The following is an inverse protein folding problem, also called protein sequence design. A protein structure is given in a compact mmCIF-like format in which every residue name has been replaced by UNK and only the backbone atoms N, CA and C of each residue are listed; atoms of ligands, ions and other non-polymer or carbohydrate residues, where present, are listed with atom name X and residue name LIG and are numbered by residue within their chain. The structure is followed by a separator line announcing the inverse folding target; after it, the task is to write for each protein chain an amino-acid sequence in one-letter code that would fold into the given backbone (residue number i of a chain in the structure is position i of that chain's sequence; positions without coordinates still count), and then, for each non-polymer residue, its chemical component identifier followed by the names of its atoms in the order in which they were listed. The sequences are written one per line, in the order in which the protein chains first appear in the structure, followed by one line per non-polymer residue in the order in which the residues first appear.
data_IF_189786788740
#
_entry.id   IF_189786788740
#
_cell.length_a   1.000
_cell.length_b   1.000
_cell.length_c   1.000
_cell.angle_alpha   90.00
_cell.angle_beta   90.00
_cell.angle_gamma   90.00
#
_symmetry.space_group_name_H-M   'P 1'
#
loop_
_entity.id
_entity.type
_entity.pdbx_description
1 polymer ?
#
# COMPACT_ATOMS: atom_id res chain seq x y z
N UNK A 1 52.80 28.55 31.94
CA UNK A 1 52.00 28.56 32.70
C UNK A 1 50.48 28.11 32.37
N UNK A 2 50.49 26.73 31.98
CA UNK A 2 48.92 26.61 31.63
C UNK A 2 48.52 25.03 31.31
N UNK A 3 48.84 25.20 32.38
CA UNK A 3 49.01 22.79 32.57
C UNK A 3 48.58 22.45 33.81
N UNK A 4 47.19 22.72 34.53
CA UNK A 4 46.98 22.60 35.89
C UNK A 4 44.90 22.63 35.77
N UNK A 5 44.45 22.82 34.80
CA UNK A 5 43.46 22.74 34.94
C UNK A 5 42.53 21.49 34.28
N UNK A 6 42.87 20.59 33.81
CA UNK A 6 42.88 19.41 33.18
C UNK A 6 42.01 18.23 34.35
N UNK A 7 42.34 18.07 35.18
CA UNK A 7 42.55 16.74 36.23
C UNK A 7 41.33 16.75 37.24
N UNK A 8 40.06 18.06 37.32
CA UNK A 8 39.21 17.94 38.11
C UNK A 8 38.03 17.51 37.15
N UNK A 9 37.55 17.42 35.94
CA UNK A 9 36.60 16.82 35.35
C UNK A 9 36.57 15.60 35.23
N UNK A 10 37.38 14.88 35.12
CA UNK A 10 37.51 13.25 35.04
C UNK A 10 37.01 12.76 36.69
N UNK A 11 37.10 13.18 37.74
CA UNK A 11 36.34 12.21 39.10
C UNK A 11 35.25 12.18 39.48
N UNK A 12 34.11 13.46 38.61
CA UNK A 12 32.50 13.03 38.37
C UNK A 12 31.80 12.41 37.63
N UNK A 13 32.42 11.75 36.70
CA UNK A 13 31.86 10.73 36.07
C UNK A 13 31.54 9.58 36.29
N UNK A 14 32.92 9.03 37.31
CA UNK A 14 32.83 7.56 37.81
C UNK A 14 32.15 6.96 39.47
N UNK A 15 31.68 8.49 39.70
CA UNK A 15 30.21 7.87 40.77
C UNK A 15 28.87 7.81 40.62
N UNK A 16 28.59 8.39 39.20
CA UNK A 16 27.24 7.95 38.75
C UNK A 16 27.07 6.91 38.26
N UNK A 17 28.13 5.37 38.35
CA UNK A 17 27.94 4.24 37.70
C UNK A 17 27.60 3.02 38.27
N UNK A 18 27.51 3.54 40.03
CA UNK A 18 27.22 2.81 41.01
C UNK A 18 25.69 2.45 41.38
N UNK A 19 24.83 3.60 41.44
CA UNK A 19 23.41 4.60 41.53
C UNK A 19 22.42 3.58 40.75
N UNK A 20 22.96 4.06 39.38
CA UNK A 20 21.68 3.09 38.25
C UNK A 20 22.00 1.77 38.43
N UNK A 21 22.51 0.96 38.64
CA UNK A 21 22.49 -0.67 38.67
C UNK A 21 21.56 -1.42 39.90
N UNK A 22 21.35 -0.09 40.75
CA UNK A 22 20.46 -0.54 41.88
C UNK A 22 19.06 0.17 41.81
N UNK A 23 18.97 1.14 40.46
CA UNK A 23 17.68 1.61 40.16
C UNK A 23 17.21 0.63 39.27
N UNK A 24 18.08 -0.01 38.21
CA UNK A 24 17.51 -0.83 37.16
C UNK A 24 16.65 -2.12 37.75
N UNK A 25 17.69 -2.28 38.99
CA UNK A 25 16.99 -3.79 39.87
C UNK A 25 15.54 -3.47 40.36
N UNK A 26 15.73 -2.70 40.97
CA UNK A 26 14.16 -2.31 41.54
C UNK A 26 13.11 -1.75 40.48
N UNK A 27 13.27 -1.58 39.27
CA UNK A 27 12.29 -0.96 38.79
C UNK A 27 12.08 -2.37 37.62
N UNK A 28 13.22 -3.10 37.52
CA UNK A 28 12.85 -4.77 36.97
C UNK A 28 12.29 -5.17 38.08
N UNK A 29 12.38 -5.64 38.93
CA UNK A 29 11.60 -6.27 40.34
C UNK A 29 10.10 -5.95 40.26
N UNK A 30 9.46 -4.42 40.57
CA UNK A 30 8.52 -3.96 40.46
C UNK A 30 7.50 -4.24 38.89
N UNK A 31 8.41 -4.62 37.51
CA UNK A 31 7.76 -4.44 36.29
C UNK A 31 7.08 -5.92 36.87
N UNK A 32 7.81 -6.95 37.17
CA UNK A 32 7.54 -8.54 37.02
C UNK A 32 6.57 -8.56 38.05
N UNK A 33 6.59 -8.22 39.38
CA UNK A 33 5.01 -8.02 40.06
C UNK A 33 3.87 -7.69 39.59
N UNK A 34 3.96 -6.73 38.92
CA UNK A 34 2.96 -5.86 38.43
C UNK A 34 2.43 -7.37 37.31
N UNK A 35 2.94 -7.61 36.43
CA UNK A 35 2.57 -8.49 35.39
C UNK A 35 2.07 -9.77 35.86
N UNK A 36 2.26 -10.31 36.90
CA UNK A 36 2.11 -11.38 37.76
C UNK A 36 0.61 -10.81 38.72
N UNK A 37 0.60 -9.66 39.21
CA UNK A 37 -1.09 -9.63 40.15
C UNK A 37 -1.93 -8.98 39.29
N UNK A 38 -2.05 -8.28 38.41
CA UNK A 38 -3.06 -7.93 37.67
C UNK A 38 -3.57 -9.19 37.06
N UNK A 39 -3.00 -10.32 36.51
CA UNK A 39 -3.84 -11.11 35.73
C UNK A 39 -4.49 -11.64 36.64
N UNK A 40 -4.29 -12.23 37.77
CA UNK A 40 -4.50 -12.86 39.30
C UNK A 40 -6.09 -12.36 39.59
N UNK A 41 -6.26 -11.04 39.74
CA UNK A 41 -7.04 -10.14 40.38
C UNK A 41 -8.28 -9.79 39.26
N UNK A 42 -7.42 -9.90 37.77
CA UNK A 42 -8.69 -9.35 36.86
C UNK A 42 -9.45 -10.69 36.41
N UNK A 43 -8.41 -11.64 35.97
CA UNK A 43 -9.20 -13.34 35.22
C UNK A 43 -10.53 -13.48 35.96
N UNK A 44 -10.62 -13.35 37.61
CA UNK A 44 -11.86 -14.21 38.21
C UNK A 44 -13.13 -13.27 37.71
N UNK A 45 -12.67 -11.89 37.48
CA UNK A 45 -13.73 -10.98 37.35
C UNK A 45 -14.40 -11.17 35.85
N UNK A 46 -13.41 -11.21 35.00
CA UNK A 46 -13.59 -11.89 33.84
C UNK A 46 -14.62 -12.72 33.06
N UNK A 47 -14.03 -13.90 33.83
CA UNK A 47 -14.81 -15.47 34.02
C UNK A 47 -16.01 -15.21 34.28
N UNK A 48 -16.48 -14.55 35.76
CA UNK A 48 -17.94 -14.23 35.93
C UNK A 48 -19.26 -13.28 34.84
N UNK A 49 -18.31 -12.46 34.12
CA UNK A 49 -18.75 -11.62 33.41
C UNK A 49 -19.66 -12.45 32.16
N UNK A 50 -18.09 -13.52 31.91
CA UNK A 50 -18.53 -14.14 30.71
C UNK A 50 -19.55 -15.08 30.82
N UNK A 51 -19.59 -15.59 31.95
CA UNK A 51 -20.28 -17.26 32.71
C UNK A 51 -22.37 -15.89 32.33
N UNK A 52 -22.33 -15.13 33.01
CA UNK A 52 -23.36 -14.52 32.84
C UNK A 52 -23.78 -14.33 32.02
N UNK A 53 -23.02 -13.63 31.19
CA UNK A 53 -23.44 -13.68 29.38
C UNK A 53 -24.35 -15.11 29.09
N UNK A 54 -23.63 -15.93 29.29
CA UNK A 54 -24.04 -17.52 28.39
C UNK A 54 -25.48 -17.53 29.13
N UNK A 55 -25.47 -17.17 30.59
CA UNK A 55 -26.65 -17.52 31.12
C UNK A 55 -28.03 -16.78 30.78
N UNK A 56 -27.83 -15.65 30.32
CA UNK A 56 -28.28 -14.84 29.77
C UNK A 56 -28.90 -15.10 28.51
N UNK A 57 -28.03 -15.26 27.68
CA UNK A 57 -28.08 -15.82 26.38
C UNK A 57 -29.02 -16.67 26.17
N UNK A 58 -28.86 -18.25 26.62
CA UNK A 58 -29.81 -19.45 27.02
C UNK A 58 -30.89 -19.79 28.29
N UNK A 59 -31.18 -18.60 28.81
CA UNK A 59 -32.09 -17.98 28.86
C UNK A 59 -33.13 -17.08 28.18
N UNK A 60 -32.62 -16.32 27.22
CA UNK A 60 -33.19 -15.98 26.04
C UNK A 60 -33.56 -16.91 25.30
N UNK A 61 -32.97 -17.85 24.55
CA UNK A 61 -33.19 -18.90 24.18
C UNK A 61 -34.24 -19.97 24.32
N UNK A 62 -34.67 -19.96 25.98
CA UNK A 62 -35.87 -20.78 25.94
C UNK A 62 -37.10 -20.24 26.03
N UNK A 63 -38.07 -21.14 24.83
CA UNK A 63 -38.86 -20.65 23.60
C UNK A 63 -39.96 -21.03 24.74
N UNK A 64 -40.63 -19.57 25.82
CA UNK A 64 -41.87 -19.44 26.86
C UNK A 64 -42.30 -20.74 26.18
N UNK A 65 -42.80 -21.62 27.14
CA UNK A 65 -43.19 -22.50 27.07
C UNK A 65 -45.07 -22.45 26.80
N UNK A 66 -45.28 -22.63 25.50
CA UNK A 66 -46.71 -22.26 24.95
C UNK A 66 -47.59 -22.85 25.56
N UNK A 67 -48.61 -21.85 26.29
CA UNK A 67 -49.78 -22.62 26.62
C UNK A 67 -50.50 -23.90 26.24
N UNK A 68 -50.65 -24.27 27.15
CA UNK A 68 -51.22 -25.66 26.31
C UNK A 68 -52.70 -25.65 24.87
N UNK A 69 -52.39 -25.90 23.83
CA UNK A 69 -53.06 -25.83 22.50
C UNK A 69 -53.90 -26.70 22.64
N UNK A 70 -55.29 -26.29 23.10
CA UNK A 70 -56.13 -26.95 22.27
C UNK A 70 -56.35 -27.56 21.29
N UNK A 71 -56.06 -28.38 20.27
CA UNK A 71 -56.02 -28.89 18.51
C UNK A 71 -56.75 -29.56 18.80
N UNK A 72 -57.97 -28.76 17.77
CA UNK A 72 -59.06 -29.41 17.15
C UNK A 72 -58.95 -29.98 16.32
N UNK A 73 -58.87 -31.07 15.84
CA UNK A 73 -58.68 -31.82 14.24
C UNK A 73 -59.59 -31.22 13.73
N UNK A 74 -58.77 -30.44 12.61
CA UNK A 74 -59.23 -30.20 11.61
C UNK A 74 -59.27 -30.93 10.32
N UNK A 75 -60.63 -31.06 9.80
CA UNK A 75 -60.06 -31.79 8.84
C UNK A 75 -60.61 -31.15 7.91
N UNK A 76 -59.65 -31.02 6.73
CA UNK A 76 -59.60 -29.93 5.55
C UNK A 76 -60.71 -30.07 4.83
N UNK A 77 -61.01 -28.88 4.96
CA UNK A 77 -62.01 -28.32 3.83
C UNK A 77 -63.59 -28.35 4.46
N UNK A 78 -63.44 -28.45 5.96
CA UNK A 78 -64.96 -28.93 6.56
C UNK A 78 -65.19 -27.20 7.83
N UNK A 79 -66.12 -26.04 7.73
CA UNK A 79 -66.02 -25.62 8.91
C UNK A 79 -66.52 -26.25 10.06
N UNK A 80 -66.05 -25.89 10.95
CA UNK A 80 -65.90 -26.26 12.56
C UNK A 80 -67.27 -25.51 12.78
N UNK A 81 -68.48 -26.43 13.27
CA UNK A 81 -69.40 -26.20 13.62
C UNK A 81 -69.25 -26.17 15.34
N UNK A 82 -69.52 -25.15 16.01
CA UNK A 82 -69.43 -25.19 17.21
C UNK A 82 -70.81 -25.02 17.84
N UNK A 83 -71.22 -25.60 18.64
CA UNK A 83 -72.45 -25.58 19.50
C UNK A 83 -72.33 -24.34 20.04
N UNK A 84 -73.80 -23.52 19.86
CA UNK A 84 -73.72 -21.95 20.42
C UNK A 84 -74.04 -21.69 21.75
N UNK A 85 -74.36 -22.96 22.67
CA UNK A 85 -73.74 -23.49 24.04
C UNK A 85 -72.98 -23.41 24.63
N UNK A 86 -71.94 -23.89 23.63
CA UNK A 86 -70.52 -24.07 24.34
C UNK A 86 -69.52 -22.68 24.38
N UNK A 87 -69.96 -21.91 23.32
CA UNK A 87 -69.97 -20.35 22.51
C UNK A 87 -68.87 -19.65 23.91
N UNK A 88 -70.24 -19.90 24.65
CA UNK A 88 -70.29 -19.19 25.98
C UNK A 88 -69.39 -19.45 27.22
N UNK A 89 -69.81 -21.20 26.88
CA UNK A 89 -68.31 -21.98 27.92
C UNK A 89 -66.79 -21.52 27.53
N UNK A 90 -66.81 -21.23 26.90
CA UNK A 90 -65.10 -21.55 25.85
C UNK A 90 -64.56 -20.02 26.17
N UNK A 91 -65.39 -19.38 26.45
CA UNK A 91 -64.97 -17.71 26.37
C UNK A 91 -64.43 -17.53 24.99
N UNK A 92 -65.19 -17.99 23.39
CA UNK A 92 -64.74 -17.35 22.46
C UNK A 92 -64.59 -15.85 22.36
N UNK A 93 -63.99 -14.95 22.32
CA UNK A 93 -64.45 -13.38 21.66
C UNK A 93 -64.63 -13.76 20.21
N UNK A 94 -65.18 -13.05 19.28
CA UNK A 94 -65.45 -12.88 18.00
C UNK A 94 -64.90 -11.29 17.95
N UNK A 95 -63.72 -10.87 17.35
CA UNK A 95 -63.31 -10.08 16.11
C UNK A 95 -63.81 -9.68 15.18
N UNK A 96 -64.46 -8.46 14.43
CA UNK A 96 -64.83 -8.71 13.54
C UNK A 96 -63.29 -8.29 12.53
N UNK A 97 -63.08 -8.91 11.75
CA UNK A 97 -61.70 -8.45 10.84
C UNK A 97 -62.25 -7.05 10.47
N UNK A 98 -61.84 -6.41 10.50
CA UNK A 98 -61.38 -4.79 9.47
C UNK A 98 -60.48 -5.42 8.61
N UNK A 99 -60.29 -4.76 7.03
CA UNK A 99 -59.63 -4.36 6.47
C UNK A 99 -58.19 -4.04 7.48
N UNK A 100 -56.85 -4.45 7.23
CA UNK A 100 -55.61 -4.14 7.20
C UNK A 100 -55.63 -2.07 6.73
N UNK A 101 -55.08 -1.36 7.47
CA UNK A 101 -54.64 -0.07 7.19
C UNK A 101 -53.99 -0.02 5.96
N UNK A 102 -53.54 0.46 4.60
CA UNK A 102 -52.60 0.52 4.06
C UNK A 102 -51.07 0.74 4.69
N UNK A 103 -49.92 -0.03 4.35
CA UNK A 103 -48.69 -0.17 5.14
C UNK A 103 -47.92 1.42 4.81
N UNK A 104 -47.27 2.10 5.91
CA UNK A 104 -46.62 3.32 5.91
C UNK A 104 -45.88 3.40 4.90
N UNK A 105 -45.47 4.40 3.30
CA UNK A 105 -44.28 4.29 2.73
C UNK A 105 -42.93 3.79 3.46
N UNK A 106 -42.56 3.01 2.50
CA UNK A 106 -40.93 2.69 2.85
C UNK A 106 -40.42 3.83 2.38
N UNK A 107 -39.74 4.39 3.97
CA UNK A 107 -38.63 5.58 3.70
C UNK A 107 -37.18 4.28 3.62
N UNK A 108 -36.35 4.52 2.54
CA UNK A 108 -34.78 3.72 2.39
C UNK A 108 -34.05 5.12 2.37
N UNK A 109 -33.15 4.64 3.47
CA UNK A 109 -31.98 5.75 3.46
C UNK A 109 -30.80 4.81 2.48
N UNK A 110 -30.73 6.12 1.56
CA UNK A 110 -29.67 5.71 0.32
C UNK A 110 -28.42 6.34 0.60
N UNK A 111 -26.93 5.29 0.38
CA UNK A 111 -26.03 6.06 0.07
C UNK A 111 -25.26 6.46 -1.45
N UNK A 112 -24.79 7.36 -2.12
CA UNK A 112 -24.36 7.62 -2.97
C UNK A 112 -22.87 7.29 -3.05
N UNK A 113 -22.58 6.09 -4.06
CA UNK A 113 -21.41 5.28 -4.52
C UNK A 113 -20.44 5.84 -5.20
N UNK A 114 -19.63 5.88 -5.51
CA UNK A 114 -18.94 6.00 -7.01
C UNK A 114 -18.85 4.85 -8.11
N UNK A 115 -19.33 4.61 -9.24
CA UNK A 115 -19.38 3.76 -9.89
C UNK A 115 -17.64 2.91 -9.69
N UNK A 116 -17.39 2.02 -9.13
CA UNK A 116 -16.40 1.47 -9.43
C UNK A 116 -15.43 0.90 -10.57
N UNK A 117 -16.49 0.96 -11.76
CA UNK A 117 -16.08 1.02 -13.21
C UNK A 117 -15.19 2.24 -14.08
N UNK A 118 -15.68 2.92 -13.20
CA UNK A 118 -15.15 4.73 -13.62
C UNK A 118 -13.82 5.30 -12.77
N UNK A 119 -13.83 4.76 -11.47
CA UNK A 119 -12.85 4.85 -10.80
C UNK A 119 -11.31 4.43 -10.75
N UNK A 120 -10.45 4.63 -11.49
CA UNK A 120 -9.28 4.44 -11.45
C UNK A 120 -7.91 4.98 -10.35
N UNK A 121 -7.79 3.79 -9.87
CA UNK A 121 -6.46 4.81 -8.35
C UNK A 121 -5.35 4.27 -9.45
N UNK A 122 -4.43 5.85 -9.42
CA UNK A 122 -3.33 5.98 -9.95
C UNK A 122 -2.46 5.65 -8.62
N UNK A 123 -1.14 5.21 -9.00
CA UNK A 123 -0.13 4.67 -8.43
C UNK A 123 1.62 4.65 -8.93
N UNK A 124 2.34 5.69 -8.43
CA UNK A 124 3.62 5.43 -8.90
C UNK A 124 4.14 3.91 -8.77
N UNK A 125 5.13 3.63 -9.95
CA UNK A 125 5.49 2.29 -10.33
C UNK A 125 6.37 2.04 -8.95
N UNK A 126 7.14 3.59 -8.73
CA UNK A 126 8.57 3.27 -8.37
C UNK A 126 8.57 4.40 -6.73
N UNK A 127 9.00 4.01 -5.60
CA UNK A 127 9.48 4.62 -4.41
C UNK A 127 10.29 5.79 -5.42
N UNK A 128 9.76 7.26 -4.28
CA UNK A 128 9.88 7.88 -5.00
C UNK A 128 9.67 9.56 -4.47
N UNK A 129 10.37 10.66 -4.59
CA UNK A 129 9.90 12.32 -3.83
C UNK A 129 8.46 12.95 -5.52
N UNK A 130 7.76 13.56 -5.08
CA UNK A 130 6.93 13.88 -5.93
C UNK A 130 7.77 15.48 -6.40
N UNK A 131 8.25 15.62 -7.29
CA UNK A 131 8.66 16.85 -7.58
C UNK A 131 8.24 17.90 -7.93
N UNK A 132 6.95 17.86 -8.99
CA UNK A 132 6.46 18.80 -9.54
C UNK A 132 4.81 18.13 -9.67
N UNK A 133 3.83 19.07 -9.21
CA UNK A 133 2.46 19.09 -9.77
C UNK A 133 2.40 19.72 -10.54
N UNK A 134 1.77 19.37 -11.89
CA UNK A 134 1.12 20.06 -12.64
C UNK A 134 0.05 20.85 -12.46
N UNK A 135 -0.01 22.45 -12.88
CA UNK A 135 -1.63 22.99 -13.02
C UNK A 135 -2.79 22.30 -13.97
N UNK A 136 -3.91 22.08 -13.13
CA UNK A 136 -5.00 21.48 -13.31
C UNK A 136 -5.04 22.15 -15.37
N UNK A 137 -5.01 22.88 -15.47
CA UNK A 137 -5.09 23.49 -16.85
C UNK A 137 -4.34 23.15 -17.93
N UNK A 138 -3.34 22.58 -17.58
CA UNK A 138 -2.19 22.29 -18.58
C UNK A 138 -2.37 21.14 -19.97
N UNK A 139 -3.67 20.22 -19.88
CA UNK A 139 -3.77 19.09 -20.26
C UNK A 139 -5.26 19.71 -21.39
N UNK A 140 -5.54 20.92 -21.78
CA UNK A 140 -6.09 21.11 -23.02
C UNK A 140 -5.77 21.87 -23.64
N UNK A 141 -5.42 21.48 -25.01
CA UNK A 141 -4.50 21.83 -26.19
C UNK A 141 -5.88 22.29 -27.02
N UNK A 142 -6.86 22.76 -26.65
CA UNK A 142 -7.84 23.55 -26.93
C UNK A 142 -7.57 25.12 -26.27
N UNK A 143 -6.54 25.76 -26.36
CA UNK A 143 -6.89 27.30 -26.29
C UNK A 143 -7.89 27.83 -26.39
N UNK A 144 -8.77 27.96 -25.48
CA UNK A 144 -9.65 28.80 -25.23
C UNK A 144 -9.07 30.31 -24.60
N UNK A 145 -9.35 31.23 -25.30
CA UNK A 145 -8.03 32.32 -25.14
C UNK A 145 -8.58 33.59 -23.93
N UNK A 146 -9.64 32.79 -23.65
CA UNK A 146 -10.57 33.91 -22.86
C UNK A 146 -10.90 33.86 -21.24
N UNK A 147 -10.62 32.39 -20.78
CA UNK A 147 -10.53 32.29 -19.01
C UNK A 147 -9.20 32.42 -18.33
N UNK A 148 -9.22 33.19 -18.16
CA UNK A 148 -7.87 33.64 -17.34
C UNK A 148 -7.62 32.91 -15.64
N UNK A 149 -8.22 31.71 -15.54
CA UNK A 149 -8.31 31.39 -14.34
C UNK A 149 -6.45 30.88 -13.91
N UNK A 150 -6.76 31.73 -12.40
CA UNK A 150 -5.11 31.52 -11.41
C UNK A 150 -4.85 29.61 -11.78
N UNK A 151 -4.10 29.51 -12.50
CA UNK A 151 -3.02 28.55 -12.51
C UNK A 151 -2.57 27.86 -11.24
N UNK A 152 -3.49 27.00 -10.30
CA UNK A 152 -3.00 26.44 -9.32
C UNK A 152 -2.52 25.07 -9.33
N UNK A 153 -2.06 24.67 -8.66
CA UNK A 153 -1.31 22.81 -8.49
C UNK A 153 -2.64 22.49 -8.26
N UNK A 154 -2.54 21.15 -8.58
CA UNK A 154 -3.64 20.26 -8.71
C UNK A 154 -4.13 19.62 -7.25
N UNK A 155 -5.61 19.57 -7.11
CA UNK A 155 -6.13 19.47 -5.71
C UNK A 155 -7.39 18.72 -6.03
N UNK A 156 -7.52 18.29 -4.48
CA UNK A 156 -8.94 17.03 -4.76
C UNK A 156 -9.81 17.74 -5.25
N UNK A 157 -11.03 17.17 -6.04
CA UNK A 157 -11.64 17.36 -6.75
C UNK A 157 -11.60 18.07 -8.36
N UNK A 158 -10.30 18.72 -8.43
CA UNK A 158 -10.50 19.42 -9.49
C UNK A 158 -10.70 17.98 -10.76
N UNK A 159 -10.85 18.75 -11.98
CA UNK A 159 -11.66 17.61 -13.25
C UNK A 159 -9.67 17.49 -13.81
N UNK A 160 -10.19 16.01 -14.08
CA UNK A 160 -8.81 15.76 -14.73
C UNK A 160 -9.12 14.97 -16.14
N UNK A 161 -8.49 15.00 -17.61
CA UNK A 161 -8.78 13.93 -18.38
C UNK A 161 -7.98 13.56 -18.72
N UNK A 162 -7.87 12.02 -19.82
CA UNK A 162 -6.96 10.73 -19.94
C UNK A 162 -5.58 11.18 -20.11
N UNK A 163 -4.90 10.98 -19.67
CA UNK A 163 -3.31 10.90 -20.22
C UNK A 163 -2.90 12.42 -19.66
N UNK A 164 -3.69 12.91 -19.02
CA UNK A 164 -3.08 14.24 -18.47
C UNK A 164 -1.91 13.98 -17.28
N UNK A 165 -0.96 14.74 -17.57
CA UNK A 165 -0.17 14.73 -15.90
C UNK A 165 -0.57 14.83 -14.63
N UNK A 166 -0.46 13.97 -13.89
CA UNK A 166 -0.71 14.21 -12.48
C UNK A 166 0.51 14.37 -11.79
N UNK A 167 1.20 14.12 -11.66
CA UNK A 167 2.89 14.33 -10.77
C UNK A 167 4.08 13.73 -11.74
N UNK A 168 5.32 14.60 -11.24
CA UNK A 168 6.62 14.32 -11.62
C UNK A 168 6.79 13.44 -10.62
N UNK A 169 7.48 12.28 -10.80
CA UNK A 169 7.92 11.47 -9.25
C UNK A 169 9.68 11.21 -9.86
N UNK A 170 10.59 11.90 -8.91
CA UNK A 170 11.71 11.36 -9.07
C UNK A 170 12.18 10.31 -8.11
N UNK A 171 12.35 8.89 -9.10
CA UNK A 171 12.80 7.59 -8.43
C UNK A 171 14.37 7.63 -8.36
N UNK A 172 15.14 7.46 -7.35
CA UNK A 172 16.09 6.66 -6.99
C UNK A 172 16.98 5.62 -7.27
N UNK A 173 15.88 4.91 -7.73
CA UNK A 173 16.09 3.32 -8.01
C UNK A 173 15.88 3.42 -9.74
N UNK A 174 14.94 3.98 -10.30
CA UNK A 174 15.17 4.40 -11.24
C UNK A 174 16.36 4.89 -12.18
N UNK A 175 17.05 6.00 -11.60
CA UNK A 175 18.33 6.68 -11.68
C UNK A 175 19.48 5.46 -11.56
N UNK A 176 19.65 4.95 -10.42
CA UNK A 176 20.64 3.59 -9.86
C UNK A 176 21.17 2.71 -11.21
N UNK A 177 19.77 2.28 -11.80
CA UNK A 177 19.57 1.73 -12.80
C UNK A 177 20.08 2.65 -14.19
N UNK A 178 19.43 3.45 -14.35
CA UNK A 178 19.68 4.38 -15.96
C UNK A 178 21.39 4.51 -15.78
N UNK A 179 22.29 4.65 -14.60
CA UNK A 179 23.53 5.06 -14.58
C UNK A 179 24.05 3.59 -14.32
N UNK A 180 24.05 2.67 -14.06
CA UNK A 180 24.15 1.15 -14.39
C UNK A 180 24.50 0.66 -15.77
N UNK A 181 23.30 1.23 -16.49
CA UNK A 181 23.17 0.81 -18.49
C UNK A 181 24.07 1.85 -18.64
N UNK A 182 24.58 3.24 -18.47
CA UNK A 182 25.09 3.68 -18.66
C UNK A 182 26.35 3.31 -18.84
N UNK A 183 27.38 3.21 -17.49
CA UNK A 183 28.14 2.35 -17.00
C UNK A 183 28.77 1.16 -18.24
N UNK A 184 27.29 0.25 -18.01
CA UNK A 184 27.81 -1.09 -19.00
C UNK A 184 27.75 -0.61 -20.63
N UNK A 185 27.11 0.25 -21.11
CA UNK A 185 27.29 0.56 -22.85
C UNK A 185 28.48 1.01 -22.76
N UNK A 186 29.00 2.01 -21.87
CA UNK A 186 30.36 2.59 -22.37
C UNK A 186 31.27 1.77 -22.38
N UNK A 187 31.24 0.92 -21.32
CA UNK A 187 32.21 -0.54 -20.87
C UNK A 187 32.04 -1.37 -22.10
N UNK A 188 31.39 -1.70 -22.58
CA UNK A 188 30.83 -2.28 -23.91
C UNK A 188 31.10 -1.77 -25.49
N UNK A 189 30.91 -0.31 -25.13
CA UNK A 189 31.63 0.58 -26.27
C UNK A 189 33.05 0.14 -26.45
N UNK A 190 33.39 0.53 -25.47
CA UNK A 190 35.17 0.18 -25.20
C UNK A 190 35.78 -1.01 -25.46
N UNK A 191 35.39 -2.04 -24.68
CA UNK A 191 35.31 -3.57 -24.98
C UNK A 191 35.90 -3.63 -26.70
N UNK A 192 34.50 -3.36 -27.20
CA UNK A 192 34.19 -3.22 -28.72
C UNK A 192 35.34 -2.75 -29.52
N UNK A 193 35.81 -1.59 -29.49
CA UNK A 193 36.79 -0.89 -29.86
C UNK A 193 38.03 -1.52 -29.90
N UNK A 194 38.77 -1.96 -28.79
CA UNK A 194 39.17 -2.99 -28.07
C UNK A 194 39.50 -4.01 -29.22
N UNK A 195 38.06 -4.64 -29.09
CA UNK A 195 38.65 -5.80 -30.05
C UNK A 195 38.69 -5.19 -31.55
N UNK A 196 38.09 -4.85 -32.20
CA UNK A 196 37.68 -4.29 -33.39
C UNK A 196 39.94 -3.66 -33.51
N UNK A 197 40.22 -3.06 -33.15
CA UNK A 197 41.93 -2.27 -32.58
C UNK A 197 42.74 -3.84 -32.83
N UNK A 198 42.57 -5.39 -31.83
CA UNK A 198 43.30 -6.14 -31.82
C UNK A 198 43.27 -6.94 -33.33
N UNK A 199 42.09 -7.23 -33.85
CA UNK A 199 41.11 -8.14 -34.64
C UNK A 199 42.16 -7.24 -36.38
N UNK A 200 42.13 -6.38 -36.01
CA UNK A 200 42.84 -4.74 -37.13
C UNK A 200 43.84 -5.23 -37.27
N UNK A 201 44.72 -6.44 -36.25
CA UNK A 201 46.56 -6.26 -36.53
C UNK A 201 46.62 -8.00 -36.01
N UNK A 202 45.32 -8.88 -36.28
CA UNK A 202 45.56 -9.46 -36.38
C UNK A 202 46.83 -11.02 -36.27
N UNK A 203 47.52 -10.63 -37.78
CA UNK A 203 49.19 -10.80 -37.83
C UNK A 203 50.60 -10.68 -36.82
N UNK A 204 50.08 -9.45 -36.09
CA UNK A 204 50.76 -9.37 -34.78
C UNK A 204 50.48 -9.20 -33.73
N UNK A 205 49.19 -9.72 -33.13
CA UNK A 205 48.57 -10.41 -32.07
C UNK A 205 48.25 -11.44 -31.39
N UNK A 206 48.99 -11.94 -30.05
CA UNK A 206 48.27 -13.74 -30.07
C UNK A 206 47.11 -13.47 -30.57
N UNK A 207 46.52 -15.00 -30.95
CA UNK A 207 45.25 -15.17 -30.76
C UNK A 207 43.88 -15.40 -29.39
N UNK A 208 45.04 -15.44 -28.74
CA UNK A 208 44.95 -15.64 -27.14
C UNK A 208 44.24 -13.90 -26.70
N UNK A 209 44.89 -13.09 -27.05
CA UNK A 209 44.34 -11.93 -26.98
C UNK A 209 43.30 -11.44 -27.23
N UNK A 210 42.72 -11.60 -28.90
CA UNK A 210 41.45 -11.38 -29.40
C UNK A 210 40.89 -12.53 -28.83
N UNK A 211 40.66 -13.51 -28.55
CA UNK A 211 39.84 -14.69 -27.93
C UNK A 211 39.50 -13.98 -26.37
N UNK A 212 40.53 -13.14 -25.54
CA UNK A 212 40.03 -12.30 -24.27
C UNK A 212 39.48 -11.69 -24.89
N UNK A 213 39.72 -10.58 -25.58
CA UNK A 213 38.42 -9.45 -25.92
C UNK A 213 37.34 -9.35 -26.41
N UNK A 214 37.06 -10.83 -26.81
CA UNK A 214 36.00 -11.43 -27.55
C UNK A 214 35.02 -11.89 -26.16
N UNK A 215 35.45 -12.50 -25.36
CA UNK A 215 35.23 -12.90 -24.52
C UNK A 215 34.37 -11.02 -23.66
N UNK A 216 35.53 -10.54 -23.23
CA UNK A 216 34.50 -9.35 -22.76
C UNK A 216 33.56 -8.52 -23.09
N UNK A 217 33.77 -8.27 -24.35
CA UNK A 217 32.60 -8.41 -25.28
C UNK A 217 31.41 -8.51 -25.10
N UNK A 218 31.54 -10.23 -24.98
CA UNK A 218 30.08 -11.18 -24.56
C UNK A 218 29.74 -10.79 -23.33
N UNK A 219 30.81 -10.42 -22.11
CA UNK A 219 30.15 -10.56 -21.05
C UNK A 219 29.54 -9.27 -20.64
N UNK A 220 29.90 -7.88 -20.89
CA UNK A 220 29.55 -6.56 -21.40
C UNK A 220 28.34 -6.70 -21.86
N UNK A 221 27.74 -7.34 -23.39
CA UNK A 221 26.90 -7.67 -23.85
C UNK A 221 25.65 -8.41 -22.83
N UNK A 222 26.24 -8.90 -22.44
CA UNK A 222 25.07 -10.01 -20.85
C UNK A 222 24.71 -9.44 -20.35
N UNK A 223 25.57 -8.28 -19.56
CA UNK A 223 25.63 -7.58 -18.26
C UNK A 223 24.29 -6.25 -19.12
N UNK A 224 24.79 -6.17 -20.22
CA UNK A 224 23.82 -4.82 -20.56
C UNK A 224 22.12 -5.37 -20.75
N UNK A 225 22.28 -6.53 -21.33
CA UNK A 225 20.94 -7.26 -21.65
C UNK A 225 20.08 -7.50 -19.84
N UNK A 226 20.81 -8.24 -19.06
CA UNK A 226 20.13 -8.47 -17.60
C UNK A 226 19.90 -7.31 -16.73
N UNK A 227 20.24 -5.93 -17.03
CA UNK A 227 19.93 -4.46 -16.71
C UNK A 227 18.73 -4.28 -17.51
N UNK A 228 18.88 -4.48 -18.95
CA UNK A 228 17.31 -4.24 -19.87
C UNK A 228 15.98 -5.12 -19.30
N UNK A 229 16.24 -6.10 -19.00
CA UNK A 229 15.71 -7.15 -18.68
C UNK A 229 14.76 -6.65 -17.46
N UNK A 230 15.96 -6.04 -16.74
CA UNK A 230 15.12 -5.64 -15.39
C UNK A 230 14.70 -4.45 -15.55
N UNK A 231 14.85 -3.69 -15.85
CA UNK A 231 13.79 -2.65 -16.33
C UNK A 231 12.71 -2.55 -17.35
N UNK A 232 12.35 -3.70 -17.78
CA UNK A 232 11.42 -4.32 -18.72
C UNK A 232 10.88 -5.03 -17.76
N UNK A 233 11.29 -5.77 -16.48
CA UNK A 233 10.39 -6.16 -15.69
C UNK A 233 10.00 -4.93 -14.54
N UNK A 234 10.08 -4.17 -14.42
CA UNK A 234 9.68 -2.74 -14.12
C UNK A 234 9.14 -2.07 -14.73
N UNK A 235 8.65 -2.58 -16.02
CA UNK A 235 7.32 -2.33 -17.25
C UNK A 235 7.84 -1.11 -17.53
N UNK A 236 9.32 -0.60 -18.24
CA UNK A 236 9.31 0.62 -18.72
C UNK A 236 9.30 0.45 -20.05
N UNK A 237 8.41 1.18 -20.82
CA UNK A 237 8.11 0.57 -22.56
C UNK A 237 9.67 0.66 -23.18
N UNK A 238 9.56 0.17 -24.60
CA UNK A 238 10.83 -0.15 -25.27
C UNK A 238 11.15 1.34 -25.60
N UNK A 239 9.89 2.36 -26.01
CA UNK A 239 10.48 3.55 -26.19
C UNK A 239 11.07 4.24 -25.15
N UNK A 240 10.68 3.94 -23.97
CA UNK A 240 11.67 4.68 -22.92
C UNK A 240 12.93 4.47 -23.04
N UNK A 241 13.16 2.89 -23.25
CA UNK A 241 14.62 2.11 -22.87
C UNK A 241 15.52 2.43 -23.93
N UNK A 242 14.76 2.84 -25.36
CA UNK A 242 15.55 3.26 -26.86
C UNK A 242 15.72 5.26 -25.90
N UNK A 243 14.53 5.59 -25.87
CA UNK A 243 15.26 7.07 -25.91
C UNK A 243 16.72 7.18 -24.64
N UNK A 244 16.46 6.52 -23.28
CA UNK A 244 17.65 6.04 -22.75
C UNK A 244 18.93 6.17 -23.59
N UNK A 245 19.09 4.59 -24.47
CA UNK A 245 19.79 4.72 -25.13
C UNK A 245 20.56 5.78 -25.79
N UNK A 246 19.55 6.57 -26.60
CA UNK A 246 19.42 7.64 -27.49
C UNK A 246 20.24 8.48 -27.23
N UNK A 247 20.01 9.38 -25.45
CA UNK A 247 20.57 10.10 -24.81
C UNK A 247 21.76 9.89 -24.25
N UNK A 248 22.27 8.78 -23.98
CA UNK A 248 23.57 8.06 -24.33
C UNK A 248 24.21 7.98 -25.30
N UNK A 249 24.38 8.20 -26.01
CA UNK A 249 24.64 7.67 -27.52
C UNK A 249 24.65 9.43 -28.21
N UNK A 250 24.17 10.40 -27.60
CA UNK A 250 24.46 11.57 -28.24
C UNK A 250 25.50 12.26 -26.84
N UNK A 251 25.77 11.79 -25.38
CA UNK A 251 26.20 12.68 -24.54
C UNK A 251 27.67 12.01 -24.96
N UNK A 252 28.05 11.01 -25.43
CA UNK A 252 29.47 10.46 -26.11
C UNK A 252 29.78 11.44 -27.32
N UNK A 253 28.94 12.01 -27.82
CA UNK A 253 29.53 12.37 -29.26
C UNK A 253 29.36 14.01 -28.34
N UNK A 254 28.92 14.60 -27.94
CA UNK A 254 29.28 15.89 -26.93
C UNK A 254 30.38 16.13 -26.29
N UNK A 255 30.58 14.98 -25.70
CA UNK A 255 31.83 15.01 -24.93
C UNK A 255 33.21 14.97 -25.80
N UNK A 256 33.42 14.29 -26.88
CA UNK A 256 34.20 14.44 -28.04
C UNK A 256 34.77 15.62 -28.45
N UNK A 257 33.50 16.35 -28.59
CA UNK A 257 33.86 17.97 -29.24
C UNK A 257 34.39 19.24 -28.23
N UNK A 258 34.40 18.97 -26.78
CA UNK A 258 34.77 19.41 -25.91
C UNK A 258 36.14 19.34 -25.63
N UNK A 259 37.05 18.33 -25.75
CA UNK A 259 38.40 18.61 -25.51
C UNK A 259 39.76 18.77 -26.70
N UNK A 260 38.69 19.49 -27.97
CA UNK A 260 39.56 19.73 -28.93
C UNK A 260 39.74 21.12 -28.95
N UNK A 261 39.35 21.75 -27.80
CA UNK A 261 39.50 23.48 -27.70
C UNK A 261 40.44 23.94 -26.51
N UNK A 262 41.20 22.88 -25.80
CA UNK A 262 42.35 23.42 -24.85
C UNK A 262 43.73 23.14 -25.58
#
# INVERSE_FOLDING_TARGET
MTEVRRSDRLRNILRRRGIRRRWEAIVALGVVSIAVVIPVLTVPRAVRWWQARRDAAEAALRPAASPPAIVFPAREGRPLTIDVARWNEIGLKLATIEPAPAPPALEMDGVLYLDPDDFSLVRSRFQGEVVEMPPASSSSTSKSATDSSPSHPLRFGDKVCKGQLLAVVWSRELGEKKSELAQTLSTLAFDRETLSRLSSNEAAVPINSIREAQRRVRESEIAAERIEKTLRSWQLSQIEIERIRAELSNEEHTSSDGDSQL
#
